data_IF_878860621927
#
_entry.id   IF_878860621927
#
_cell.length_a   1.000
_cell.length_b   1.000
_cell.length_c   1.000
_cell.angle_alpha   90.00
_cell.angle_beta   90.00
_cell.angle_gamma   90.00
#
_symmetry.space_group_name_H-M   'P 1'
#
loop_
_entity.id
_entity.type
_entity.pdbx_description
1 polymer ?
#
# COMPACT_ATOMS: atom_id res chain seq x y z
N UNK A 1 1.26 -28.42 -5.70
CA UNK A 1 2.09 -26.76 -5.75
C UNK A 1 2.14 -26.32 -4.46
N UNK A 2 3.85 -26.20 -4.26
CA UNK A 2 4.02 -25.76 -3.24
C UNK A 2 3.88 -23.98 -2.76
N UNK A 3 3.10 -23.90 -1.63
CA UNK A 3 2.42 -22.69 -1.33
C UNK A 3 3.63 -21.92 -0.99
N UNK A 4 3.76 -20.36 -1.92
CA UNK A 4 4.76 -19.54 -1.54
C UNK A 4 4.65 -18.98 -0.56
N UNK A 5 6.04 -18.39 -0.01
CA UNK A 5 6.22 -17.84 1.31
C UNK A 5 5.63 -16.51 1.88
N UNK A 6 5.39 -16.44 2.80
CA UNK A 6 4.61 -14.87 2.88
C UNK A 6 5.47 -13.94 2.91
N UNK A 7 6.77 -14.00 2.81
CA UNK A 7 7.62 -12.91 2.49
C UNK A 7 7.89 -13.00 0.82
N UNK A 8 7.84 -13.95 0.08
CA UNK A 8 7.76 -13.84 -1.28
C UNK A 8 6.46 -13.50 -1.63
N UNK A 9 5.51 -13.61 -0.99
CA UNK A 9 3.98 -13.16 -1.48
C UNK A 9 4.16 -11.52 -1.30
N UNK A 10 4.25 -10.96 -0.29
CA UNK A 10 4.52 -9.84 0.11
C UNK A 10 5.73 -9.19 -0.59
N UNK A 11 6.38 -9.39 -1.44
CA UNK A 11 7.78 -8.85 -2.02
C UNK A 11 7.56 -8.56 -3.53
N UNK A 12 6.99 -9.68 -4.23
CA UNK A 12 6.07 -9.77 -5.69
C UNK A 12 5.03 -8.89 -5.62
N UNK A 13 3.87 -8.89 -4.73
CA UNK A 13 2.81 -8.30 -4.66
C UNK A 13 3.20 -6.35 -4.17
N UNK A 14 4.69 -6.03 -3.66
CA UNK A 14 5.15 -5.15 -4.01
C UNK A 14 5.61 -4.68 -5.25
N UNK A 15 6.31 -5.44 -6.12
CA UNK A 15 6.92 -5.64 -7.39
C UNK A 15 5.56 -5.25 -8.47
N UNK A 16 4.48 -5.85 -8.14
CA UNK A 16 3.59 -5.53 -8.79
C UNK A 16 1.86 -6.46 -8.34
N UNK A 17 0.95 -5.48 -7.54
CA UNK A 17 -0.32 -6.28 -7.22
C UNK A 17 -1.02 -7.15 -8.34
N UNK A 18 -1.07 -8.58 -7.50
CA UNK A 18 -1.62 -9.43 -8.32
C UNK A 18 -0.19 -10.96 -8.55
N UNK A 19 0.87 -10.28 -8.67
CA UNK A 19 1.67 -11.52 -8.88
C UNK A 19 1.55 -12.43 -7.57
N UNK A 20 1.37 -11.68 -6.32
CA UNK A 20 1.24 -12.92 -5.08
C UNK A 20 0.39 -12.99 -5.48
N UNK A 21 -1.17 -13.33 -5.86
CA UNK A 21 -1.86 -14.26 -5.82
C UNK A 21 -1.83 -15.08 -6.78
N UNK A 22 -1.25 -15.26 -8.55
CA UNK A 22 -0.70 -15.87 -9.46
C UNK A 22 0.32 -16.70 -8.54
N UNK A 23 1.25 -16.49 -7.72
CA UNK A 23 1.67 -17.34 -6.93
C UNK A 23 1.50 -18.03 -6.12
N UNK A 24 0.21 -17.71 -4.95
CA UNK A 24 -1.03 -18.41 -4.52
C UNK A 24 -1.71 -19.44 -5.39
N UNK A 25 -1.45 -19.03 -6.94
CA UNK A 25 -2.58 -20.03 -7.88
C UNK A 25 -4.42 -19.47 -8.17
N UNK A 26 -4.30 -18.55 -7.26
CA UNK A 26 -5.89 -17.03 -7.54
C UNK A 26 -5.65 -16.42 -8.60
N UNK A 27 -5.64 -17.25 -9.59
CA UNK A 27 -5.45 -16.43 -11.04
C UNK A 27 -6.28 -15.36 -11.53
N UNK A 28 -7.69 -15.76 -11.11
CA UNK A 28 -8.94 -14.81 -11.65
C UNK A 28 -8.52 -13.32 -10.41
N UNK A 29 -8.38 -13.30 -9.29
CA UNK A 29 -7.96 -12.26 -8.54
C UNK A 29 -6.60 -11.58 -8.73
N UNK A 30 -5.72 -12.15 -9.26
CA UNK A 30 -4.23 -11.79 -9.68
C UNK A 30 -4.88 -10.83 -10.83
N UNK A 31 -5.34 -11.34 -12.15
CA UNK A 31 -5.74 -10.95 -13.44
C UNK A 31 -6.30 -9.36 -12.65
N UNK A 32 -7.09 -9.58 -12.12
CA UNK A 32 -8.32 -7.95 -11.20
C UNK A 32 -7.51 -7.22 -11.00
N UNK A 33 -6.26 -7.65 -10.14
CA UNK A 33 -5.42 -6.48 -8.97
C UNK A 33 -4.29 -5.97 -10.55
N UNK A 34 -3.69 -7.08 -11.60
CA UNK A 34 -2.89 -6.55 -12.25
C UNK A 34 -3.97 -5.03 -12.98
N UNK A 35 -4.95 -5.36 -13.52
CA UNK A 35 -5.72 -4.58 -14.71
C UNK A 35 -6.13 -3.07 -13.47
N UNK A 36 -6.35 -3.50 -12.21
CA UNK A 36 -6.47 -2.37 -11.22
C UNK A 36 -5.21 -1.74 -11.34
N UNK A 37 -4.14 -2.02 -11.14
CA UNK A 37 -2.90 -1.35 -11.09
C UNK A 37 -2.59 -0.75 -12.22
N UNK A 38 -2.55 -1.40 -13.57
CA UNK A 38 -2.45 -0.35 -14.89
C UNK A 38 -3.49 0.53 -14.91
N UNK A 39 -5.12 0.27 -14.69
CA UNK A 39 -5.75 1.33 -14.89
C UNK A 39 -5.70 2.51 -14.04
N UNK A 40 -5.36 2.25 -12.74
CA UNK A 40 -5.38 3.21 -11.82
C UNK A 40 -3.87 3.97 -11.74
N UNK A 41 -2.63 3.30 -12.24
CA UNK A 41 -1.27 4.34 -13.12
C UNK A 41 -1.40 5.15 -13.87
N UNK A 42 -2.15 4.45 -14.81
CA UNK A 42 -2.48 4.98 -16.53
C UNK A 42 -3.20 6.75 -16.12
N UNK A 43 -4.37 6.38 -15.56
CA UNK A 43 -5.04 7.73 -15.41
C UNK A 43 -4.62 8.49 -14.31
N UNK A 44 -3.62 7.94 -13.23
CA UNK A 44 -3.33 8.86 -12.26
C UNK A 44 -1.95 9.16 -12.72
N UNK A 45 -1.71 8.77 -14.06
CA UNK A 45 -0.15 8.78 -14.30
C UNK A 45 1.04 8.69 -13.74
N UNK A 46 0.99 7.78 -12.79
CA UNK A 46 1.78 7.51 -11.22
C UNK A 46 3.35 7.70 -11.73
N UNK A 47 3.41 6.53 -12.40
CA UNK A 47 4.97 6.17 -12.93
C UNK A 47 5.66 7.27 -13.65
N UNK A 48 4.87 8.39 -14.21
CA UNK A 48 5.40 9.99 -14.27
C UNK A 48 5.89 10.73 -13.42
N UNK A 49 4.32 10.85 -12.39
CA UNK A 49 4.73 11.80 -11.10
C UNK A 49 5.98 11.35 -10.33
N UNK A 50 5.93 9.97 -9.88
CA UNK A 50 7.43 9.19 -9.22
C UNK A 50 8.60 9.51 -9.90
N UNK A 51 8.67 9.67 -11.28
CA UNK A 51 10.11 9.85 -12.46
C UNK A 51 10.34 11.63 -11.42
N UNK A 52 9.04 12.12 -12.11
CA UNK A 52 9.23 14.04 -11.30
C UNK A 52 9.78 14.24 -10.03
N UNK A 53 8.76 12.95 -8.85
CA UNK A 53 9.23 13.44 -7.73
C UNK A 53 10.91 13.04 -7.11
N UNK A 54 11.56 11.86 -7.48
CA UNK A 54 12.79 11.95 -7.45
C UNK A 54 13.79 12.52 -7.84
N UNK A 55 13.41 13.11 -8.97
CA UNK A 55 14.16 14.20 -9.81
C UNK A 55 14.21 15.54 -8.90
N UNK A 56 13.40 15.55 -7.93
CA UNK A 56 13.09 16.84 -6.99
C UNK A 56 12.00 17.66 -7.88
N UNK A 57 11.91 17.78 -8.98
CA UNK A 57 10.63 18.22 -9.79
C UNK A 57 9.16 17.78 -9.12
N UNK A 58 9.28 18.44 -8.21
CA UNK A 58 7.95 18.53 -6.96
C UNK A 58 6.23 19.29 -7.94
N UNK A 59 7.07 20.32 -8.33
CA UNK A 59 5.80 20.88 -9.16
C UNK A 59 5.53 20.43 -10.62
N UNK A 60 6.41 19.67 -11.08
CA UNK A 60 5.72 19.11 -12.37
C UNK A 60 4.73 17.40 -12.00
N UNK A 61 5.81 17.20 -10.51
CA UNK A 61 5.15 15.51 -10.12
C UNK A 61 3.40 15.79 -9.78
N UNK A 62 2.93 17.40 -9.45
CA UNK A 62 1.80 17.82 -9.44
C UNK A 62 1.19 18.26 -10.60
N UNK A 63 1.49 18.67 -11.63
CA UNK A 63 0.82 18.77 -12.54
C UNK A 63 0.43 17.66 -13.23
N UNK A 64 1.66 16.90 -12.85
CA UNK A 64 1.54 15.64 -14.02
C UNK A 64 0.25 14.59 -13.39
N UNK A 65 0.79 15.08 -11.79
CA UNK A 65 -0.08 13.51 -11.15
C UNK A 65 -2.05 13.97 -11.28
N UNK A 66 -3.01 12.85 -11.65
CA UNK A 66 -3.86 13.10 -11.24
C UNK A 66 -4.22 12.49 -9.81
N UNK A 67 -4.48 13.57 -8.74
CA UNK A 67 -4.56 13.22 -7.51
C UNK A 67 -6.19 12.88 -6.95
N UNK A 68 -6.96 12.69 -7.65
CA UNK A 68 -8.20 12.05 -7.36
C UNK A 68 -7.64 10.10 -7.92
N UNK A 69 -7.42 9.59 -9.05
CA UNK A 69 -7.16 8.36 -8.85
C UNK A 69 -6.05 8.13 -8.35
N UNK A 70 -5.25 8.70 -7.76
CA UNK A 70 -4.07 8.62 -6.95
C UNK A 70 -4.69 7.98 -5.65
N UNK A 71 -5.72 8.51 -5.37
CA UNK A 71 -6.08 8.44 -3.92
C UNK A 71 -6.72 6.84 -3.94
N UNK A 72 -6.89 6.14 -4.85
CA UNK A 72 -7.27 4.69 -5.09
C UNK A 72 -6.19 3.64 -4.98
N UNK A 73 -4.90 4.69 -5.06
CA UNK A 73 -3.75 3.20 -4.91
C UNK A 73 -3.45 3.08 -3.87
N UNK A 74 -2.97 3.44 -2.91
CA UNK A 74 -3.10 2.86 -1.30
C UNK A 74 -3.93 1.58 -1.14
N UNK A 75 -5.57 1.83 -1.34
CA UNK A 75 -6.17 1.03 -1.24
C UNK A 75 -6.20 -0.46 -1.39
N UNK A 76 -5.80 0.01 -3.25
CA UNK A 76 -5.93 -0.81 -3.97
C UNK A 76 -4.49 -2.07 -3.43
N UNK A 77 -3.58 -1.67 -3.83
CA UNK A 77 -2.15 -1.81 -3.22
C UNK A 77 -1.47 -2.73 -2.48
N UNK A 78 -2.24 -2.17 -0.75
CA UNK A 78 -2.00 -2.81 0.90
C UNK A 78 -3.26 -3.79 0.68
N UNK A 79 -3.88 -3.93 -0.19
CA UNK A 79 -5.42 -4.69 -0.08
C UNK A 79 -4.90 -6.27 -0.45
N UNK A 80 -4.03 -5.83 -1.79
CA UNK A 80 -3.80 -7.08 -2.54
C UNK A 80 -2.45 -7.69 -2.21
N UNK A 81 -1.63 -6.41 -1.28
CA UNK A 81 -0.36 -7.35 -0.53
C UNK A 81 -0.95 -8.29 0.60
N UNK A 82 -2.42 -7.85 1.41
CA UNK A 82 -2.82 -8.40 2.28
C UNK A 82 -3.40 -9.93 2.23
N UNK A 83 -4.30 -9.65 1.14
CA UNK A 83 -4.48 -10.74 0.37
C UNK A 83 -3.61 -11.61 -0.32
N UNK A 84 -2.67 -11.52 -0.72
CA UNK A 84 -1.31 -12.17 -1.12
C UNK A 84 -0.97 -13.00 0.23
N UNK A 85 -0.45 -12.01 1.44
CA UNK A 85 0.26 -12.52 2.65
C UNK A 85 -1.29 -13.91 3.17
N UNK A 86 -2.60 -13.35 3.24
CA UNK A 86 -3.66 -14.13 3.77
C UNK A 86 -3.38 -15.31 3.46
N UNK A 87 -2.89 -15.69 2.43
CA UNK A 87 -3.16 -16.78 1.10
C UNK A 87 -2.05 -17.93 0.99
N UNK A 88 -1.11 -17.09 1.39
CA UNK A 88 0.44 -17.52 1.38
C UNK A 88 0.55 -18.70 2.48
N UNK A 89 1.44 -19.44 2.42
CA UNK A 89 1.68 -20.48 2.79
C UNK A 89 1.81 -20.25 4.79
N UNK A 90 1.35 -21.13 5.56
CA UNK A 90 1.20 -21.15 7.05
C UNK A 90 0.30 -20.37 7.63
N UNK A 91 0.24 -20.39 9.00
CA UNK A 91 -1.11 -19.60 9.75
C UNK A 91 -1.28 -17.86 9.56
N UNK A 92 -2.42 -17.94 9.46
CA UNK A 92 -2.82 -16.29 9.09
C UNK A 92 -3.10 -15.92 10.67
N UNK A 93 -2.42 -14.85 11.23
CA UNK A 93 -2.16 -14.41 12.16
C UNK A 93 -3.65 -13.66 12.74
N UNK A 94 -4.16 -13.51 13.44
CA UNK A 94 -5.21 -12.76 14.34
C UNK A 94 -5.21 -11.28 13.95
N UNK A 95 -5.92 -10.79 13.39
CA UNK A 95 -5.77 -9.15 13.20
C UNK A 95 -4.28 -8.54 12.48
N UNK A 96 -3.91 -10.15 11.53
CA UNK A 96 -3.11 -8.98 10.46
C UNK A 96 -3.28 -8.01 9.79
N UNK A 97 -4.46 -8.22 9.48
CA UNK A 97 -4.95 -7.47 8.24
C UNK A 97 -4.88 -5.80 8.77
N UNK A 98 -4.72 -5.48 10.23
CA UNK A 98 -4.65 -4.50 11.04
C UNK A 98 -3.23 -3.45 9.98
N UNK A 99 -2.11 -3.94 10.11
CA UNK A 99 -0.89 -2.46 9.52
C UNK A 99 -1.55 -2.44 8.05
N UNK A 100 -2.17 -3.06 7.13
CA UNK A 100 -1.96 -3.26 5.58
C UNK A 100 -3.54 -1.89 5.62
N UNK A 101 -4.36 -2.23 6.70
CA UNK A 101 -5.79 -1.13 6.61
C UNK A 101 -5.30 0.00 6.86
N UNK A 102 -4.60 0.33 8.15
CA UNK A 102 -3.53 1.43 8.84
C UNK A 102 -2.94 2.37 7.86
N UNK A 103 -2.27 1.30 6.95
CA UNK A 103 -1.28 1.94 6.10
C UNK A 103 -1.98 2.64 4.94
N UNK A 104 -2.86 1.76 4.65
CA UNK A 104 -4.04 2.35 3.73
C UNK A 104 -4.50 3.74 3.98
N UNK A 105 -4.72 3.79 4.73
CA UNK A 105 -5.71 5.26 5.50
C UNK A 105 -4.69 6.50 5.35
N UNK A 106 -3.67 5.80 6.40
CA UNK A 106 -2.45 7.10 6.95
C UNK A 106 -2.07 7.37 5.18
N UNK A 107 -1.42 6.56 3.80
CA UNK A 107 -0.91 6.87 2.60
C UNK A 107 -1.83 7.94 1.97
N UNK A 108 -3.20 7.74 2.13
CA UNK A 108 -4.13 8.21 1.62
C UNK A 108 -4.76 9.66 2.04
N UNK A 109 -4.61 9.65 3.50
CA UNK A 109 -4.09 11.08 4.02
C UNK A 109 -3.06 11.57 3.58
N UNK A 110 -1.96 11.19 3.76
CA UNK A 110 -0.70 11.76 3.34
C UNK A 110 -0.69 12.44 1.66
N UNK A 111 -1.56 11.45 0.43
CA UNK A 111 -1.89 12.28 -0.53
C UNK A 111 -2.53 13.36 -0.59
N UNK A 112 -3.84 12.92 0.18
CA UNK A 112 -4.69 14.64 0.69
C UNK A 112 -4.36 15.97 1.17
N UNK A 113 -3.07 15.43 1.77
CA UNK A 113 -2.22 16.62 2.49
C UNK A 113 -0.58 16.98 1.99
N UNK A 114 -0.82 16.47 0.82
CA UNK A 114 0.64 16.58 0.04
C UNK A 114 0.55 17.99 -0.61
N UNK A 115 0.13 18.44 -0.98
CA UNK A 115 0.16 19.63 -1.45
C UNK A 115 0.25 20.70 -0.18
N UNK A 116 -0.08 20.72 0.92
CA UNK A 116 -0.07 21.41 1.73
C UNK A 116 0.96 21.42 3.14
N UNK A 117 1.73 19.97 3.55
CA UNK A 117 2.26 19.66 4.10
C UNK A 117 3.86 20.11 3.78
N UNK A 118 4.45 21.13 4.27
CA UNK A 118 5.89 21.26 4.71
C UNK A 118 6.88 20.36 5.99
N UNK A 119 7.73 19.62 5.37
CA UNK A 119 8.54 19.03 6.22
C UNK A 119 9.97 19.70 6.18
N UNK A 120 10.07 20.27 6.87
CA UNK A 120 11.53 21.31 7.57
C UNK A 120 11.49 21.99 6.09
N UNK A 121 10.37 22.70 5.87
CA UNK A 121 10.77 23.79 4.43
C UNK A 121 10.47 22.72 3.34
N UNK A 122 10.68 21.86 3.15
CA UNK A 122 10.71 21.30 1.81
C UNK A 122 9.23 20.65 1.58
N UNK A 123 8.86 20.79 0.23
CA UNK A 123 7.36 20.36 -0.19
C UNK A 123 7.62 18.60 -0.41
N UNK A 124 7.25 17.52 -0.08
CA UNK A 124 7.28 16.27 -0.46
C UNK A 124 6.36 15.55 -1.29
N UNK A 125 5.95 16.31 -1.58
CA UNK A 125 4.79 16.35 -3.14
C UNK A 125 4.22 14.85 -3.00
N UNK A 126 3.10 14.64 -4.26
CA UNK A 126 2.17 13.83 -3.87
C UNK A 126 3.31 12.17 -3.58
N UNK A 127 4.48 11.73 -3.84
CA UNK A 127 4.74 10.84 -3.78
C UNK A 127 5.65 10.35 -2.54
N UNK A 128 6.25 11.34 -1.73
CA UNK A 128 7.19 11.30 -1.27
C UNK A 128 6.41 11.44 0.24
N UNK A 129 5.30 12.49 0.29
CA UNK A 129 4.68 12.23 1.84
C UNK A 129 3.55 11.16 1.94
N UNK A 130 3.07 10.84 1.25
CA UNK A 130 2.32 9.45 1.12
C UNK A 130 3.23 8.38 1.31
N UNK A 131 4.20 8.14 0.78
CA UNK A 131 5.34 7.03 1.23
C UNK A 131 6.31 6.82 2.51
N UNK A 132 5.98 8.17 2.99
CA UNK A 132 6.49 8.50 4.44
C UNK A 132 5.33 8.16 5.58
N UNK A 133 4.02 8.57 4.70
CA UNK A 133 2.87 8.10 5.74
C UNK A 133 2.22 6.42 5.61
N UNK A 134 3.36 5.86 5.18
CA UNK A 134 3.54 4.46 5.69
C UNK A 134 4.23 3.96 6.79
N UNK A 135 4.55 5.03 7.54
CA UNK A 135 5.60 4.48 8.46
C UNK A 135 4.08 4.49 9.72
N UNK A 136 4.08 5.80 10.08
CA UNK A 136 2.96 5.72 11.20
C UNK A 136 1.54 5.28 10.72
N UNK A 137 1.21 4.81 9.56
CA UNK A 137 0.63 3.59 9.33
C UNK A 137 0.74 2.27 9.76
N UNK A 138 1.82 1.86 9.32
CA UNK A 138 2.25 0.89 9.46
C UNK A 138 2.24 0.62 11.53
N UNK A 139 2.54 1.39 11.75
CA UNK A 139 2.74 1.58 13.79
C UNK A 139 1.92 1.76 14.13
N UNK A 140 0.89 2.40 13.67
CA UNK A 140 -0.50 2.64 14.67
C UNK A 140 -1.10 0.75 14.20
N UNK A 141 -1.35 0.52 12.63
CA UNK A 141 -1.36 -0.76 12.97
C UNK A 141 -0.99 -1.89 13.90
N UNK A 142 0.51 -1.84 13.94
CA UNK A 142 0.38 -2.63 14.94
C UNK A 142 0.34 -2.79 16.28
N UNK A 143 0.44 -1.23 16.78
CA UNK A 143 0.11 -1.07 17.99
C UNK A 143 -1.20 -1.10 18.41
N UNK A 144 -2.50 -1.10 17.49
CA UNK A 144 -3.94 -1.85 17.52
C UNK A 144 -3.47 -3.13 17.83
N UNK A 145 -3.23 -3.79 16.83
CA UNK A 145 -2.90 -4.96 16.83
C UNK A 145 -2.55 -6.07 17.79
N UNK A 146 -0.88 -5.47 18.77
CA UNK A 146 -1.01 -5.59 19.64
C UNK A 146 -2.00 -5.77 20.95
N UNK A 147 -2.64 -4.48 20.75
CA UNK A 147 -3.80 -4.20 22.10
C UNK A 147 -4.71 -5.19 21.94
N UNK A 148 -5.34 -5.53 20.60
CA UNK A 148 -6.73 -6.42 20.72
C UNK A 148 -6.11 -7.93 20.92
N UNK A 149 -4.89 -8.24 20.67
CA UNK A 149 -4.58 -9.65 20.97
C UNK A 149 -3.99 -9.78 22.56
N UNK A 150 -3.74 -8.75 23.15
CA UNK A 150 -3.31 -8.67 24.72
C UNK A 150 -4.92 -8.71 25.52
N UNK A 151 -5.91 -8.06 24.92
CA UNK A 151 -7.47 -8.23 25.32
C UNK A 151 -8.16 -9.18 25.60
N UNK A 152 -7.60 -10.05 23.73
CA UNK A 152 -8.46 -11.55 23.42
C UNK A 152 -8.09 -12.39 24.60
N UNK A 153 -6.41 -12.18 24.51
CA UNK A 153 -5.80 -13.45 25.75
C UNK A 153 -6.50 -13.60 27.07
N UNK A 154 -6.20 -12.35 27.45
CA UNK A 154 -7.09 -11.93 29.03
C UNK A 154 -9.02 -12.21 28.91
N UNK A 155 -9.35 -12.73 27.81
CA UNK A 155 -10.54 -13.09 28.02
C UNK A 155 -11.03 -14.67 27.89
N UNK A 156 -9.55 -15.05 28.20
CA UNK A 156 -9.92 -16.82 27.87
C UNK A 156 -8.62 -17.42 29.42
#
# INVERSE_FOLDING_TARGET
MKKTGKLEAILWSIALPGFGQFLNGHFGKGIVFIALEFLINMNALFNLSIKYSFNGDITEAFRTADLQWLMFYPCVYLFAMYDAYKFADGPCPRFSYLPFAFSAYFVTVGIMFSDKVRLFGFLPGPVWLPMLSLIPGLSVGFAIRYILLKMTKETH
#
